data_IF_990882313704
#
_entry.id   IF_990882313704
#
_cell.length_a   1.000
_cell.length_b   1.000
_cell.length_c   1.000
_cell.angle_alpha   90.00
_cell.angle_beta   90.00
_cell.angle_gamma   90.00
#
_symmetry.space_group_name_H-M   'P 1'
#
loop_
_entity.id
_entity.type
_entity.pdbx_description
1 polymer ?
#
# COMPACT_ATOMS: atom_id res chain seq x y z
N UNK A 1 25.48 4.45 -5.29
CA UNK A 1 25.33 5.41 -6.36
C UNK A 1 24.10 5.35 -6.84
N UNK A 2 23.77 4.53 -7.50
CA UNK A 2 22.19 4.22 -8.30
C UNK A 2 21.21 4.54 -8.20
N UNK A 3 20.76 3.56 -6.34
CA UNK A 3 19.82 3.83 -5.74
C UNK A 3 19.36 5.34 -5.01
N UNK A 4 20.78 5.70 -4.88
CA UNK A 4 20.13 7.12 -4.21
C UNK A 4 20.15 8.29 -5.40
N UNK A 5 20.54 8.11 -6.52
CA UNK A 5 20.21 8.75 -7.65
C UNK A 5 18.90 9.11 -7.78
N UNK A 6 18.45 7.24 -7.66
CA UNK A 6 16.75 6.95 -7.85
C UNK A 6 15.64 7.86 -7.27
N UNK A 7 16.27 7.36 -5.77
CA UNK A 7 15.55 8.09 -4.75
C UNK A 7 15.64 9.69 -4.70
N UNK A 8 16.19 10.56 -5.74
CA UNK A 8 16.44 12.07 -5.46
C UNK A 8 15.01 12.74 -5.77
N UNK A 9 14.49 11.87 -6.94
CA UNK A 9 13.15 12.65 -7.29
C UNK A 9 11.56 12.01 -6.17
N UNK A 10 11.43 13.11 -5.45
CA UNK A 10 10.18 13.07 -4.66
C UNK A 10 9.05 13.67 -4.97
N UNK A 11 8.13 13.61 -4.20
CA UNK A 11 6.30 14.22 -4.31
C UNK A 11 6.69 14.50 -2.52
N UNK A 12 7.06 15.69 -2.07
CA UNK A 12 6.88 16.01 -0.43
C UNK A 12 8.02 14.89 -0.22
N UNK A 13 8.20 14.40 0.61
CA UNK A 13 9.02 13.30 1.44
C UNK A 13 8.87 12.15 1.15
N UNK A 14 8.35 11.54 -0.40
CA UNK A 14 7.76 10.40 -0.39
C UNK A 14 8.59 10.39 -2.12
N UNK A 15 9.30 9.56 -1.73
CA UNK A 15 10.30 9.04 -3.24
C UNK A 15 9.72 8.27 -4.34
N UNK A 16 9.62 9.07 -5.56
CA UNK A 16 8.70 8.23 -6.61
C UNK A 16 8.68 6.68 -6.69
N UNK A 17 10.33 6.73 -7.11
CA UNK A 17 11.23 5.13 -7.45
C UNK A 17 10.25 4.23 -6.21
N UNK A 18 10.08 4.56 -4.90
CA UNK A 18 9.71 4.00 -3.67
C UNK A 18 8.40 3.69 -3.87
N UNK A 19 7.52 4.16 -4.43
CA UNK A 19 6.11 4.14 -4.67
C UNK A 19 6.00 3.27 -6.24
N UNK A 20 6.76 3.30 -7.13
CA UNK A 20 6.98 2.37 -8.12
C UNK A 20 6.68 1.07 -8.21
N UNK A 21 8.21 0.93 -7.16
CA UNK A 21 8.30 -0.15 -7.43
C UNK A 21 7.79 -0.83 -5.72
N UNK A 22 7.13 -0.39 -4.87
CA UNK A 22 5.71 -0.93 -4.09
C UNK A 22 4.55 -1.33 -4.88
N UNK A 23 4.55 -0.79 -5.94
CA UNK A 23 3.37 -0.83 -6.63
C UNK A 23 3.49 -2.16 -7.88
N UNK A 24 5.00 -2.06 -8.42
CA UNK A 24 5.13 -3.27 -9.07
C UNK A 24 5.31 -4.60 -8.34
N UNK A 25 6.15 -4.47 -7.00
CA UNK A 25 5.70 -5.57 -6.04
C UNK A 25 4.60 -6.17 -6.29
N UNK A 26 3.73 -5.42 -5.38
CA UNK A 26 2.60 -5.91 -5.69
C UNK A 26 1.70 -6.46 -6.54
N UNK A 27 1.98 -5.82 -7.54
CA UNK A 27 1.42 -6.38 -9.08
C UNK A 27 1.97 -7.71 -9.26
N UNK A 28 3.29 -7.87 -9.08
CA UNK A 28 3.63 -9.23 -9.61
C UNK A 28 3.50 -10.19 -8.48
N UNK A 29 3.39 -9.83 -7.29
CA UNK A 29 2.89 -10.69 -6.22
C UNK A 29 1.03 -11.22 -6.44
N UNK A 30 0.27 -10.37 -6.80
CA UNK A 30 -0.91 -10.17 -6.83
C UNK A 30 -1.86 -11.88 -7.00
N UNK A 31 -1.44 -12.25 -8.15
CA UNK A 31 -1.72 -13.38 -9.05
C UNK A 31 -2.09 -14.47 -7.37
N UNK A 32 -0.92 -15.16 -6.67
CA UNK A 32 -0.31 -16.10 -5.87
C UNK A 32 -1.45 -15.55 -4.57
N UNK A 33 -1.44 -14.01 -4.29
CA UNK A 33 -2.43 -13.34 -3.49
C UNK A 33 -4.13 -13.70 -3.82
N UNK A 34 -4.09 -13.15 -4.89
CA UNK A 34 -5.65 -13.80 -5.26
C UNK A 34 -6.06 -15.25 -5.24
N UNK A 35 -5.08 -16.40 -5.58
CA UNK A 35 -5.56 -17.50 -5.81
C UNK A 35 -5.13 -18.06 -4.20
N UNK A 36 -4.23 -17.34 -3.17
CA UNK A 36 -4.58 -17.99 -1.51
C UNK A 36 -5.84 -17.39 -0.87
N UNK A 37 -6.08 -16.43 -1.45
CA UNK A 37 -7.62 -15.92 -1.19
C UNK A 37 -9.15 -16.32 -1.48
N UNK A 38 -9.15 -17.53 -3.33
CA UNK A 38 -9.62 -18.10 -3.79
C UNK A 38 -10.06 -19.30 -2.82
N UNK A 39 -8.75 -19.57 -1.83
CA UNK A 39 -9.29 -20.82 -1.18
C UNK A 39 -10.16 -20.22 -0.29
N UNK A 40 -10.16 -19.67 0.48
CA UNK A 40 -10.73 -18.63 1.61
C UNK A 40 -12.55 -18.00 1.42
N UNK A 41 -12.61 -18.58 -0.14
CA UNK A 41 -13.68 -18.40 -0.80
C UNK A 41 -14.18 -16.87 -1.18
N UNK A 42 -13.05 -16.04 -1.16
CA UNK A 42 -12.89 -14.91 -1.74
C UNK A 42 -12.62 -14.44 -3.39
N UNK A 43 -13.31 -13.99 -4.13
CA UNK A 43 -12.51 -13.57 -5.21
C UNK A 43 -12.03 -12.03 -4.68
N UNK A 44 -10.57 -11.93 -5.09
CA UNK A 44 -9.83 -10.45 -5.28
C UNK A 44 -9.33 -10.20 -6.29
N UNK A 45 -9.64 -9.54 -7.07
CA UNK A 45 -8.80 -8.73 -8.26
C UNK A 45 -8.09 -8.13 -7.98
N UNK A 46 -7.15 -8.40 -9.00
CA UNK A 46 -5.43 -7.93 -9.27
C UNK A 46 -5.56 -5.86 -8.80
N UNK A 47 -7.09 -5.25 -9.64
CA UNK A 47 -6.86 -4.04 -9.15
C UNK A 47 -7.20 -3.72 -7.28
N UNK A 48 -7.45 -4.93 -6.70
CA UNK A 48 -8.07 -4.29 -4.80
C UNK A 48 -6.41 -4.46 -4.53
N UNK A 49 -5.58 -5.43 -5.31
CA UNK A 49 -4.08 -5.64 -4.05
C UNK A 49 -3.73 -4.54 -4.80
N UNK A 50 -3.97 -3.36 -5.58
CA UNK A 50 -2.81 -2.23 -6.24
C UNK A 50 -3.33 -0.96 -5.19
N UNK A 51 -4.87 -1.03 -5.08
CA UNK A 51 -5.41 0.45 -4.08
C UNK A 51 -4.72 -0.25 -2.69
N UNK A 52 -4.74 -1.60 -2.39
CA UNK A 52 -4.24 -1.78 -0.62
C UNK A 52 -2.48 -1.40 -0.62
N UNK A 53 -1.89 -1.41 -2.18
CA UNK A 53 -0.52 -1.57 -2.01
C UNK A 53 0.10 -0.43 -1.08
N UNK A 54 -0.69 0.93 -0.65
CA UNK A 54 -0.17 1.88 0.39
C UNK A 54 -0.41 1.71 2.00
N UNK A 55 -1.66 1.17 1.81
CA UNK A 55 -2.38 0.47 2.96
C UNK A 55 -1.59 -0.87 3.90
N UNK A 56 -1.63 -1.53 2.97
CA UNK A 56 -0.82 -2.60 3.08
C UNK A 56 0.97 -2.60 3.14
N UNK A 57 1.63 -1.04 2.72
CA UNK A 57 2.75 -1.06 2.70
C UNK A 57 3.17 -0.51 4.26
N UNK A 58 1.89 0.35 4.36
CA UNK A 58 2.30 0.87 5.88
C UNK A 58 2.13 0.00 6.84
N UNK A 59 1.04 -0.81 6.88
CA UNK A 59 0.98 -1.63 7.81
C UNK A 59 1.96 -2.66 8.22
N UNK A 60 2.57 -2.64 6.99
CA UNK A 60 4.18 -3.84 7.12
C UNK A 60 4.99 -2.95 8.36
N UNK A 61 5.09 -1.89 7.67
CA UNK A 61 6.28 -1.18 8.19
C UNK A 61 5.76 -0.78 9.89
N UNK A 62 4.56 -0.72 9.83
CA UNK A 62 4.46 -0.19 11.35
C UNK A 62 4.65 -1.54 12.26
N UNK A 63 4.26 -2.65 11.69
CA UNK A 63 4.51 -4.32 12.03
C UNK A 63 6.20 -4.45 12.34
N UNK A 64 7.03 -4.28 11.56
CA UNK A 64 8.20 -4.40 11.40
C UNK A 64 9.12 -3.19 12.02
N UNK A 65 8.30 -1.97 13.07
CA UNK A 65 8.34 -1.24 13.18
C UNK A 65 9.65 -0.09 12.62
N UNK A 66 9.48 -0.09 11.59
CA UNK A 66 9.98 0.77 11.12
C UNK A 66 9.86 2.15 10.52
N UNK A 67 10.37 2.85 11.56
CA UNK A 67 9.41 4.50 10.49
C UNK A 67 9.44 5.12 9.38
N UNK A 68 8.83 5.26 8.94
CA UNK A 68 8.68 6.12 7.59
C UNK A 68 7.44 7.18 7.61
N UNK A 69 7.77 8.12 6.84
CA UNK A 69 7.14 9.38 6.85
C UNK A 69 5.50 9.01 6.53
N UNK A 70 5.11 8.07 5.82
CA UNK A 70 3.56 7.64 5.96
C UNK A 70 3.01 7.03 7.21
N UNK A 71 3.79 5.94 7.43
CA UNK A 71 3.45 5.59 9.16
C UNK A 71 3.44 6.85 10.35
N UNK A 72 4.71 8.00 10.32
CA UNK A 72 4.64 8.94 10.98
C UNK A 72 3.15 9.72 10.64
N UNK A 73 2.62 9.75 9.69
CA UNK A 73 1.68 10.16 9.40
C UNK A 73 0.28 9.80 9.98
N UNK A 74 0.39 8.31 9.81
CA UNK A 74 -0.75 7.42 10.23
C UNK A 74 -0.70 7.26 11.59
N UNK A 75 1.03 7.52 12.64
CA UNK A 75 0.54 7.37 13.99
C UNK A 75 0.26 8.76 14.33
N UNK A 76 0.70 9.48 14.47
CA UNK A 76 0.17 10.89 14.93
C UNK A 76 -1.19 11.23 15.08
N UNK A 77 -1.51 10.89 16.40
CA UNK A 77 -3.22 10.76 16.62
C UNK A 77 -3.97 12.30 16.68
N UNK A 78 -2.99 13.61 16.49
CA UNK A 78 -3.10 14.87 16.95
C UNK A 78 -3.40 15.51 15.23
N UNK A 79 -2.83 14.79 14.07
CA UNK A 79 -2.33 15.23 12.77
C UNK A 79 -2.82 14.26 11.60
N UNK A 80 -2.41 15.13 10.62
CA UNK A 80 -2.95 13.98 9.04
C UNK A 80 -3.76 13.60 8.50
N UNK A 81 -4.60 14.16 8.95
CA UNK A 81 -5.86 13.29 9.23
C UNK A 81 -6.52 13.40 7.19
N UNK A 82 -5.52 14.31 6.27
CA UNK A 82 -5.47 14.27 4.67
C UNK A 82 -5.11 12.69 4.07
N UNK A 83 -4.00 12.27 5.36
CA UNK A 83 -3.44 11.38 4.14
C UNK A 83 -4.25 9.79 5.44
N UNK A 84 -4.48 10.10 6.29
CA UNK A 84 -5.33 9.11 6.74
C UNK A 84 -6.66 8.75 6.17
N UNK A 85 -7.22 9.87 5.84
CA UNK A 85 -8.86 9.27 4.63
C UNK A 85 -8.53 8.77 3.82
N UNK A 86 -6.70 9.26 2.51
CA UNK A 86 -7.00 8.82 1.70
C UNK A 86 -6.71 7.55 2.15
N UNK A 87 -5.78 6.61 2.84
CA UNK A 87 -5.86 5.58 3.44
C UNK A 87 -6.84 5.14 3.16
N UNK A 88 -7.83 5.28 3.85
CA UNK A 88 -9.09 4.80 4.38
C UNK A 88 -9.92 4.46 2.69
N UNK A 89 -9.98 5.78 2.33
CA UNK A 89 -10.73 5.72 0.81
C UNK A 89 -9.72 4.47 -0.29
N UNK A 90 -8.34 4.29 -0.02
CA UNK A 90 -7.93 3.41 -0.62
C UNK A 90 -8.29 2.03 -0.36
N UNK A 91 -8.52 1.77 1.42
CA UNK A 91 -8.64 0.65 1.65
C UNK A 91 -10.37 0.17 0.95
N UNK A 92 -11.17 1.13 1.27
CA UNK A 92 -12.92 1.14 1.15
C UNK A 92 -12.79 0.75 -0.75
N UNK A 93 -12.12 1.61 -1.66
CA UNK A 93 -12.15 1.29 -2.72
C UNK A 93 -11.93 0.09 -3.18
N UNK A 94 -10.61 -0.67 -2.19
CA UNK A 94 -10.33 -2.31 -2.72
C UNK A 94 -11.43 -3.23 -2.15
N UNK A 95 -11.71 -3.30 -1.15
CA UNK A 95 -12.59 -3.87 -0.63
C UNK A 95 -14.01 -3.78 -1.03
N UNK A 96 -14.53 -2.89 -2.12
CA UNK A 96 -15.89 -3.17 -3.13
C UNK A 96 -15.93 -3.76 -4.14
N UNK A 97 -14.35 -4.06 -4.55
CA UNK A 97 -14.43 -4.83 -5.61
C UNK A 97 -13.98 -6.87 -5.49
N UNK A 98 -14.02 -6.84 -3.75
CA UNK A 98 -14.18 -8.13 -3.53
C UNK A 98 -15.65 -8.63 -3.63
N UNK A 99 -15.42 -10.34 -4.06
CA UNK A 99 -16.79 -10.61 -4.08
C UNK A 99 -16.52 -11.98 -3.47
N UNK A 100 -17.54 -12.74 -2.76
CA UNK A 100 -17.84 -14.07 -2.29
C UNK A 100 -18.16 -15.33 -3.18
N UNK A 101 -17.38 -16.18 -3.35
CA UNK A 101 -17.62 -17.46 -4.38
C UNK A 101 -18.99 -17.66 -3.83
#
# INVERSE_FOLDING_TARGET
MIIQFLRQFKIGQFAVFDLVTAFLGVWLVSPWLSAGMAKLGLIVPRSSWLWWTLPLGTLVHIIIGTNTPLTSYVLDPKGYYLWKLALVILILIGAIQVKTK
#
